data_IF_330708117322
#
_entry.id   IF_330708117322
#
_cell.length_a   1.000
_cell.length_b   1.000
_cell.length_c   1.000
_cell.angle_alpha   90.00
_cell.angle_beta   90.00
_cell.angle_gamma   90.00
#
_symmetry.space_group_name_H-M   'P 1'
#
loop_
_entity.id
_entity.type
_entity.pdbx_description
1 polymer ?
#
# COMPACT_ATOMS: atom_id res chain seq x y z
N UNK A 1 5.90 15.69 42.29
CA UNK A 1 5.62 16.90 41.29
C UNK A 1 7.28 16.32 39.87
N UNK A 2 6.38 16.08 39.31
CA UNK A 2 6.45 16.41 37.61
C UNK A 2 6.39 17.09 37.28
N UNK A 3 7.56 18.29 37.52
CA UNK A 3 7.40 19.45 36.22
C UNK A 3 7.07 19.50 34.99
N UNK A 4 6.00 20.13 34.66
CA UNK A 4 5.71 19.97 33.01
C UNK A 4 7.32 20.91 32.04
N UNK A 5 7.44 19.92 31.27
CA UNK A 5 8.71 19.71 30.29
C UNK A 5 7.82 20.88 29.39
N UNK A 6 7.94 22.25 29.27
CA UNK A 6 7.80 23.35 28.71
C UNK A 6 8.53 23.71 27.91
N UNK A 7 9.77 23.28 28.10
CA UNK A 7 10.99 24.30 26.93
C UNK A 7 11.33 22.84 26.00
N UNK A 8 11.44 23.64 24.32
CA UNK A 8 12.18 22.51 23.74
C UNK A 8 12.91 21.60 23.48
N UNK A 9 13.16 20.71 23.13
CA UNK A 9 14.15 19.92 23.16
C UNK A 9 15.56 20.51 22.69
N UNK A 10 16.98 20.58 23.22
CA UNK A 10 18.14 20.73 22.41
C UNK A 10 18.39 20.72 21.07
N UNK A 11 19.27 21.30 20.12
CA UNK A 11 19.61 20.50 19.34
C UNK A 11 20.82 19.30 19.10
N UNK A 12 21.50 19.02 20.68
CA UNK A 12 21.88 17.98 21.20
C UNK A 12 21.29 16.97 21.15
N UNK A 13 19.84 17.09 22.10
CA UNK A 13 19.25 16.30 22.48
C UNK A 13 18.54 15.47 20.99
N UNK A 14 17.85 16.14 20.25
CA UNK A 14 17.89 15.99 18.86
C UNK A 14 18.59 15.29 17.73
N UNK A 15 19.96 15.46 18.25
CA UNK A 15 20.86 14.70 17.31
C UNK A 15 20.85 13.29 17.77
N UNK A 16 21.05 12.99 19.33
CA UNK A 16 20.90 12.20 20.37
C UNK A 16 19.63 10.77 20.08
N UNK A 17 18.64 11.51 20.01
CA UNK A 17 17.23 10.78 19.43
C UNK A 17 17.33 10.34 18.08
N UNK A 18 17.65 11.18 17.48
CA UNK A 18 17.78 10.43 15.98
C UNK A 18 19.09 9.33 15.72
N UNK A 19 20.12 9.74 16.55
CA UNK A 19 20.89 8.13 16.70
C UNK A 19 20.66 6.75 17.50
N UNK A 20 19.35 7.30 18.54
CA UNK A 20 18.97 6.27 19.14
C UNK A 20 17.31 5.50 18.27
N UNK A 21 17.31 6.24 17.16
CA UNK A 21 16.17 5.72 16.42
C UNK A 21 14.89 6.34 16.58
N UNK A 22 14.70 7.39 17.21
CA UNK A 22 13.92 7.77 17.31
C UNK A 22 13.62 9.26 16.55
N UNK A 23 13.15 8.70 15.81
CA UNK A 23 11.97 9.64 14.56
C UNK A 23 10.96 9.63 14.50
N UNK A 24 10.28 10.56 14.54
CA UNK A 24 8.64 10.44 14.11
C UNK A 24 8.58 10.18 12.11
N UNK A 25 8.11 9.09 12.50
CA UNK A 25 7.75 8.36 11.51
C UNK A 25 6.36 7.20 11.32
N UNK A 26 6.02 7.56 10.62
CA UNK A 26 4.50 7.09 10.17
C UNK A 26 4.85 5.83 8.90
N UNK A 27 4.45 4.72 9.32
CA UNK A 27 4.85 3.32 8.01
C UNK A 27 3.59 3.74 7.00
N UNK A 28 2.31 4.42 7.81
CA UNK A 28 0.84 4.13 6.77
C UNK A 28 1.17 5.31 5.99
N UNK A 29 2.02 6.40 5.90
CA UNK A 29 2.07 7.11 4.76
C UNK A 29 2.44 6.59 3.32
N UNK A 30 3.97 6.02 3.31
CA UNK A 30 4.04 5.46 2.14
C UNK A 30 3.01 4.08 1.92
N UNK A 31 2.13 3.64 2.62
CA UNK A 31 1.52 2.27 2.11
C UNK A 31 0.68 3.21 1.40
N UNK A 32 -0.02 4.14 2.20
CA UNK A 32 -0.97 4.96 1.11
C UNK A 32 -0.66 5.69 -0.19
N UNK A 33 0.39 5.98 -0.11
CA UNK A 33 1.26 6.80 -1.16
C UNK A 33 1.21 6.22 -2.37
N UNK A 34 1.44 4.54 -1.97
CA UNK A 34 2.06 3.79 -3.14
C UNK A 34 0.67 3.09 -3.51
N UNK A 35 -0.83 3.23 -2.84
CA UNK A 35 -2.00 2.88 -3.15
C UNK A 35 -2.54 4.00 -4.17
N UNK A 36 -1.98 5.30 -4.09
CA UNK A 36 -2.41 6.34 -4.77
C UNK A 36 -1.65 6.53 -6.09
N UNK A 37 -0.48 6.17 -6.41
CA UNK A 37 0.80 5.69 -7.32
C UNK A 37 -0.44 4.69 -8.26
N UNK A 38 -0.51 3.72 -7.76
CA UNK A 38 -1.00 2.13 -8.41
C UNK A 38 -2.50 2.91 -8.91
N UNK A 39 -3.06 3.62 -8.49
CA UNK A 39 -4.51 3.85 -8.92
C UNK A 39 -4.56 4.68 -9.81
N UNK A 40 -3.70 6.03 -9.76
CA UNK A 40 -3.30 6.47 -11.02
C UNK A 40 -2.44 5.95 -12.47
N UNK A 41 -1.61 4.69 -11.87
CA UNK A 41 -1.32 4.29 -12.90
C UNK A 41 -2.25 2.77 -14.02
N UNK A 42 -3.07 2.65 -12.76
CA UNK A 42 -3.96 1.45 -13.17
C UNK A 42 -4.38 1.21 -14.36
N UNK A 43 -4.82 2.70 -14.92
CA UNK A 43 -5.33 2.61 -16.44
C UNK A 43 -4.55 2.46 -17.36
N UNK A 44 -3.52 2.98 -17.31
CA UNK A 44 -2.23 2.93 -18.11
C UNK A 44 -1.45 1.29 -18.52
N UNK A 45 -1.85 0.81 -16.62
CA UNK A 45 -0.86 -0.61 -16.91
C UNK A 45 -2.37 -1.55 -17.56
N UNK A 46 -3.62 -1.31 -16.80
CA UNK A 46 -4.32 -2.31 -17.65
C UNK A 46 -4.81 -2.35 -18.79
N UNK A 47 -4.50 -1.01 -19.91
CA UNK A 47 -4.61 -1.48 -21.09
C UNK A 47 -3.25 -1.75 -22.07
N UNK A 48 -1.82 -1.86 -21.27
CA UNK A 48 -0.88 -2.41 -21.81
C UNK A 48 -0.62 -3.76 -21.78
N UNK A 49 -1.41 -4.36 -20.00
CA UNK A 49 -1.14 -5.94 -20.14
C UNK A 49 -2.11 -6.19 -20.80
N UNK A 50 -3.74 -5.70 -21.25
CA UNK A 50 -4.70 -6.51 -21.73
C UNK A 50 -3.98 -6.46 -23.34
N UNK A 51 -3.31 -5.42 -24.02
CA UNK A 51 -2.64 -6.08 -25.21
C UNK A 51 -1.64 -7.03 -25.35
N UNK A 52 -0.97 -7.50 -23.89
CA UNK A 52 0.36 -8.16 -23.95
C UNK A 52 -0.29 -9.73 -23.81
N UNK A 53 -1.84 -9.88 -22.81
CA UNK A 53 -2.70 -10.85 -22.75
C UNK A 53 -3.23 -11.15 -24.08
N UNK A 54 -3.72 -10.22 -24.49
CA UNK A 54 -4.40 -10.31 -26.26
C UNK A 54 -3.16 -11.22 -27.04
N UNK A 55 -2.18 -10.70 -27.22
CA UNK A 55 -0.93 -11.28 -28.21
C UNK A 55 -0.40 -12.10 -27.93
N UNK A 56 -0.52 -12.45 -26.17
CA UNK A 56 -0.33 -14.50 -25.92
C UNK A 56 -1.51 -15.23 -26.49
N UNK A 57 -2.73 -14.76 -26.41
CA UNK A 57 -3.94 -15.51 -26.60
C UNK A 57 -3.94 -15.70 -28.21
N UNK A 58 -3.55 -14.62 -29.13
CA UNK A 58 -3.76 -14.93 -30.74
C UNK A 58 -2.48 -15.83 -30.74
N UNK A 59 -1.60 -15.54 -30.11
CA UNK A 59 -0.32 -16.98 -29.96
C UNK A 59 -0.48 -18.25 -29.32
N UNK A 60 -1.70 -18.62 -28.56
CA UNK A 60 -2.13 -19.85 -28.13
C UNK A 60 -3.04 -20.51 -28.77
N UNK A 61 -3.47 -19.71 -29.93
CA UNK A 61 -4.70 -19.81 -31.13
C UNK A 61 -3.60 -20.68 -31.93
N UNK A 62 -2.64 -20.42 -32.48
CA UNK A 62 -1.69 -20.63 -33.46
C UNK A 62 -0.41 -22.19 -33.01
N UNK A 63 -0.74 -22.24 -31.76
CA UNK A 63 -0.11 -23.70 -31.13
C UNK A 63 -1.05 -24.20 -31.77
N UNK A 64 -2.43 -24.77 -32.38
CA UNK A 64 -2.98 -25.54 -32.07
C UNK A 64 -2.42 -26.50 -33.79
N UNK A 65 -2.22 -25.26 -34.30
CA UNK A 65 -1.87 -25.37 -35.99
C UNK A 65 -0.44 -26.59 -36.45
N UNK A 66 0.25 -26.48 -34.93
CA UNK A 66 1.70 -26.69 -34.99
C UNK A 66 1.95 -27.46 -33.60
N UNK A 67 1.12 -28.48 -33.52
CA UNK A 67 1.13 -28.66 -31.93
C UNK A 67 2.47 -29.42 -31.63
N UNK A 68 3.45 -29.09 -30.94
CA UNK A 68 4.88 -29.43 -30.63
C UNK A 68 4.91 -28.99 -29.29
N UNK A 69 6.13 -30.46 -28.66
CA UNK A 69 6.36 -29.71 -27.15
C UNK A 69 7.48 -28.16 -27.23
N UNK A 70 8.52 -28.59 -28.09
CA UNK A 70 9.11 -27.33 -28.29
C UNK A 70 8.70 -25.61 -28.07
N UNK A 71 7.92 -25.74 -29.08
CA UNK A 71 6.58 -24.84 -29.42
C UNK A 71 5.83 -24.17 -28.38
N UNK A 72 5.23 -25.26 -27.19
CA UNK A 72 4.44 -25.14 -25.92
C UNK A 72 5.82 -24.36 -24.82
N UNK A 73 6.31 -24.95 -24.79
CA UNK A 73 7.41 -24.84 -24.15
C UNK A 73 7.75 -23.53 -23.93
N UNK A 74 8.46 -22.86 -25.36
CA UNK A 74 9.05 -21.85 -25.63
C UNK A 74 8.04 -20.73 -25.12
N UNK A 75 6.07 -20.70 -25.64
CA UNK A 75 4.96 -19.79 -25.21
C UNK A 75 5.19 -19.66 -23.64
N UNK A 76 5.28 -20.90 -23.30
CA UNK A 76 5.23 -20.76 -21.43
C UNK A 76 6.38 -20.15 -20.96
N UNK A 77 7.63 -20.51 -21.37
CA UNK A 77 8.53 -19.84 -21.14
C UNK A 77 8.41 -17.65 -21.09
N UNK A 78 7.49 -18.07 -22.78
CA UNK A 78 7.53 -16.12 -23.07
C UNK A 78 6.46 -15.46 -22.08
N UNK A 79 5.40 -16.26 -21.78
CA UNK A 79 4.12 -15.90 -20.74
C UNK A 79 4.85 -15.54 -19.33
N UNK A 80 5.71 -17.04 -18.76
CA UNK A 80 6.03 -16.98 -17.68
C UNK A 80 6.91 -15.44 -17.33
N UNK A 81 8.03 -15.31 -18.43
CA UNK A 81 8.86 -14.07 -18.89
C UNK A 81 7.81 -12.62 -18.05
N UNK A 82 7.04 -12.79 -18.96
CA UNK A 82 6.06 -11.17 -18.95
C UNK A 82 5.60 -11.24 -17.75
N UNK A 83 4.99 -12.27 -16.83
CA UNK A 83 4.41 -11.90 -15.84
C UNK A 83 5.43 -11.75 -14.25
N UNK A 84 6.76 -11.87 -14.89
CA UNK A 84 7.54 -12.53 -14.04
C UNK A 84 8.08 -10.57 -14.09
N UNK A 85 8.68 -10.52 -15.26
CA UNK A 85 8.81 -8.77 -15.28
C UNK A 85 7.66 -7.83 -14.81
N UNK A 86 6.54 -8.11 -14.93
CA UNK A 86 4.98 -7.07 -14.51
C UNK A 86 5.08 -7.40 -12.72
N UNK A 87 5.64 -8.56 -12.45
CA UNK A 87 5.29 -8.32 -10.58
C UNK A 87 6.77 -7.75 -10.39
N UNK A 88 7.82 -8.09 -11.24
CA UNK A 88 9.10 -7.17 -10.72
C UNK A 88 9.42 -5.63 -10.77
N UNK A 89 8.41 -5.36 -11.96
CA UNK A 89 8.23 -3.64 -12.34
C UNK A 89 7.10 -2.95 -11.31
N UNK A 90 5.95 -3.70 -10.72
CA UNK A 90 4.82 -3.42 -9.68
C UNK A 90 5.87 -3.43 -8.47
N UNK A 91 6.33 -4.28 -7.91
CA UNK A 91 7.26 -4.43 -6.71
C UNK A 91 8.50 -3.84 -6.53
N UNK A 92 9.36 -3.33 -7.59
CA UNK A 92 10.18 -2.16 -7.79
C UNK A 92 9.48 -0.55 -7.48
N UNK A 93 8.66 -0.44 -7.87
CA UNK A 93 7.80 0.62 -7.61
C UNK A 93 7.43 0.85 -6.38
N UNK A 94 7.06 -0.37 -5.99
CA UNK A 94 6.41 0.07 -3.82
C UNK A 94 7.20 0.03 -3.08
N UNK A 95 8.52 -0.68 -3.92
CA UNK A 95 9.80 -0.42 -2.84
C UNK A 95 10.37 1.27 -2.85
N UNK A 96 10.28 1.70 -4.10
CA UNK A 96 10.92 2.88 -4.27
C UNK A 96 10.39 3.76 -3.91
N UNK A 97 8.68 3.94 -3.82
CA UNK A 97 7.98 4.98 -3.19
C UNK A 97 8.07 4.52 -1.55
N UNK A 98 8.28 3.35 -0.84
CA UNK A 98 8.35 3.07 0.44
C UNK A 98 9.58 3.57 0.58
N UNK A 99 10.74 3.58 0.31
CA UNK A 99 11.86 4.08 0.45
C UNK A 99 11.91 5.62 0.64
N UNK A 100 11.40 6.19 -0.41
CA UNK A 100 11.01 7.49 -0.82
C UNK A 100 10.32 8.33 0.70
N UNK A 101 9.38 7.89 0.63
CA UNK A 101 8.47 7.91 1.74
C UNK A 101 9.57 7.76 3.32
N UNK A 102 9.96 6.82 3.36
CA UNK A 102 10.61 6.75 4.77
C UNK A 102 11.53 7.89 4.66
N UNK A 103 12.47 8.21 3.73
CA UNK A 103 13.43 9.51 3.60
C UNK A 103 12.74 11.03 3.68
N UNK A 104 11.77 11.10 3.14
CA UNK A 104 11.03 11.84 3.54
C UNK A 104 10.25 12.60 4.73
N UNK A 105 10.56 11.35 5.64
CA UNK A 105 10.20 11.43 6.57
C UNK A 105 11.04 11.56 7.98
N UNK A 106 11.99 11.06 7.87
CA UNK A 106 12.67 11.12 8.60
C UNK A 106 14.15 11.45 8.39
N UNK A 107 14.63 10.63 6.69
CA UNK A 107 15.56 11.13 6.56
C UNK A 107 16.50 9.78 6.41
N UNK A 108 17.99 9.70 6.24
CA UNK A 108 18.79 8.37 6.67
C UNK A 108 19.19 8.31 7.75
N UNK A 109 18.70 7.76 8.47
CA UNK A 109 19.43 7.43 10.12
C UNK A 109 19.52 5.87 9.91
N UNK A 110 20.60 5.74 10.60
CA UNK A 110 21.41 4.52 10.96
C UNK A 110 21.53 4.41 12.64
N UNK A 111 20.43 4.30 13.05
CA UNK A 111 20.42 3.27 14.19
C UNK A 111 21.13 2.46 14.95
N UNK A 112 22.28 2.90 14.98
CA UNK A 112 23.45 1.61 15.22
C UNK A 112 23.11 1.36 16.89
N UNK A 113 22.46 1.78 17.30
CA UNK A 113 22.30 1.73 19.26
C UNK A 113 20.72 0.75 19.20
N UNK A 114 19.85 0.93 18.24
CA UNK A 114 18.73 -0.02 18.26
C UNK A 114 19.01 -1.25 18.17
N UNK A 115 20.14 -2.06 17.42
CA UNK A 115 20.50 -3.00 16.76
C UNK A 115 21.22 -4.04 18.05
N UNK A 116 21.60 -3.06 18.99
CA UNK A 116 22.11 -3.75 20.38
C UNK A 116 21.08 -4.81 20.87
N UNK A 117 21.66 -6.00 21.29
CA UNK A 117 20.55 -6.60 22.23
C UNK A 117 20.15 -6.53 23.72
N UNK A 118 19.39 -6.29 23.92
CA UNK A 118 19.16 -5.90 25.82
C UNK A 118 18.29 -6.71 26.63
N UNK A 119 18.55 -6.95 27.11
CA UNK A 119 17.68 -7.80 28.14
C UNK A 119 16.42 -7.05 28.39
N UNK A 120 16.34 -5.91 28.80
CA UNK A 120 15.12 -4.74 28.97
C UNK A 120 14.36 -5.10 28.25
N UNK A 121 14.66 -5.74 26.55
CA UNK A 121 13.46 -5.94 25.44
C UNK A 121 13.19 -7.35 25.42
N UNK A 122 13.66 -7.97 25.90
CA UNK A 122 13.31 -9.49 26.10
C UNK A 122 12.06 -9.58 27.47
N UNK A 123 11.92 -8.17 28.11
CA UNK A 123 10.58 -8.77 29.51
C UNK A 123 9.40 -8.84 29.00
N UNK A 124 8.76 -10.08 29.06
CA UNK A 124 7.68 -10.40 28.87
C UNK A 124 6.12 -9.53 29.02
N UNK A 125 6.51 -9.08 31.17
CA UNK A 125 5.50 -7.90 31.16
C UNK A 125 5.51 -7.00 31.08
N UNK A 126 6.86 -6.48 30.60
CA UNK A 126 6.61 -4.82 29.15
C UNK A 126 6.06 -4.75 28.05
N UNK A 127 6.32 -6.34 27.77
CA UNK A 127 5.57 -6.72 26.23
C UNK A 127 4.11 -6.72 26.62
N UNK A 128 3.24 -7.28 27.45
CA UNK A 128 1.63 -7.83 27.87
C UNK A 128 1.42 -6.05 28.12
N UNK A 129 1.99 -5.56 28.82
CA UNK A 129 1.69 -3.93 29.28
C UNK A 129 1.27 -2.85 27.55
N UNK A 130 2.21 -3.29 27.12
CA UNK A 130 2.71 -2.78 25.76
C UNK A 130 1.57 -2.98 24.56
N UNK A 131 0.76 -4.28 25.02
CA UNK A 131 -0.06 -4.78 24.06
C UNK A 131 -1.58 -4.12 25.11
N UNK A 132 -1.56 -4.49 26.08
CA UNK A 132 -2.98 -4.67 26.84
C UNK A 132 -3.12 -3.20 27.38
N UNK A 133 -1.78 -2.12 27.07
CA UNK A 133 -2.14 -0.73 27.67
C UNK A 133 -3.11 0.64 27.25
N UNK A 134 -3.43 1.33 27.73
CA UNK A 134 -4.39 2.42 27.06
C UNK A 134 -3.93 3.10 25.52
N UNK A 135 -2.30 2.76 25.71
CA UNK A 135 -2.03 3.12 24.56
C UNK A 135 -2.48 2.79 23.08
N UNK A 136 -2.17 1.01 23.64
CA UNK A 136 -3.01 0.47 22.69
C UNK A 136 -4.39 0.49 22.31
N UNK A 137 -5.01 0.39 23.40
CA UNK A 137 -6.40 0.97 23.28
C UNK A 137 -6.78 2.45 22.18
N UNK A 138 -6.10 3.34 22.43
CA UNK A 138 -5.86 4.67 21.93
C UNK A 138 -5.61 4.17 20.11
N UNK A 139 -4.70 3.26 19.85
CA UNK A 139 -4.01 3.19 18.50
C UNK A 139 -5.77 2.12 17.84
N UNK A 140 -5.95 0.99 18.79
CA UNK A 140 -7.54 0.49 18.30
C UNK A 140 -8.55 0.76 17.93
N UNK A 141 -8.47 2.36 18.71
CA UNK A 141 -9.91 2.86 18.32
C UNK A 141 -9.43 3.48 16.98
N UNK A 142 -8.34 4.68 17.06
CA UNK A 142 -7.92 4.74 15.46
C UNK A 142 -7.95 3.73 14.51
N UNK A 143 -7.47 2.77 14.57
CA UNK A 143 -7.61 1.21 13.30
C UNK A 143 -9.44 1.01 13.10
N UNK A 144 -10.20 1.41 14.24
CA UNK A 144 -11.58 0.91 14.21
C UNK A 144 -12.25 2.32 13.25
N UNK A 145 -11.65 3.45 13.65
CA UNK A 145 -12.01 4.60 12.83
C UNK A 145 -11.63 4.77 11.21
N UNK A 146 -10.37 4.58 10.67
CA UNK A 146 -9.39 4.40 10.01
C UNK A 146 -10.80 2.81 8.71
N UNK A 147 -10.97 1.83 9.36
CA UNK A 147 -11.87 0.36 8.70
C UNK A 147 -13.19 0.96 8.93
N UNK A 148 -13.92 1.89 9.39
CA UNK A 148 -15.02 2.22 9.27
C UNK A 148 -15.07 3.19 8.56
N UNK A 149 -14.66 4.17 8.08
CA UNK A 149 -14.45 5.29 6.65
C UNK A 149 -14.11 4.41 5.77
N UNK A 150 -12.82 3.34 5.29
CA UNK A 150 -12.87 2.53 4.12
C UNK A 150 -14.52 1.56 4.04
N UNK A 151 -14.88 1.15 4.95
CA UNK A 151 -16.15 0.24 5.04
C UNK A 151 -17.01 1.39 4.33
N UNK A 152 -17.55 2.43 4.58
CA UNK A 152 -18.22 3.34 4.12
C UNK A 152 -17.97 4.22 2.92
N UNK A 153 -16.95 4.28 2.40
CA UNK A 153 -16.12 4.70 0.89
C UNK A 153 -16.63 3.09 0.23
N UNK A 154 -16.35 1.88 0.25
CA UNK A 154 -16.97 0.77 -0.37
C UNK A 154 -18.57 0.73 -0.59
N UNK A 155 -18.94 0.73 0.92
CA UNK A 155 -20.49 0.66 0.50
C UNK A 155 -20.82 1.85 -0.55
N UNK A 156 -20.62 2.58 -0.34
CA UNK A 156 -20.96 3.78 -0.94
C UNK A 156 -20.83 3.58 -2.53
N UNK A 157 -19.85 2.92 -2.81
CA UNK A 157 -19.18 2.56 -4.38
C UNK A 157 -20.42 1.07 -4.41
N UNK A 158 -20.40 0.46 -4.10
CA UNK A 158 -21.34 -0.74 -4.27
C UNK A 158 -22.81 -0.18 -4.33
N UNK A 159 -23.03 0.34 -3.44
CA UNK A 159 -24.77 1.28 -3.28
C UNK A 159 -24.44 2.07 -4.80
N UNK A 160 -23.88 2.69 -5.55
CA UNK A 160 -23.59 3.01 -6.41
C UNK A 160 -23.88 2.26 -7.82
N UNK A 161 -23.10 1.19 -7.42
CA UNK A 161 -23.31 0.21 -8.66
C UNK A 161 -24.46 -0.88 -8.86
N UNK A 162 -25.31 -0.66 -7.86
CA UNK A 162 -26.90 -1.82 -7.60
C UNK A 162 -27.59 -1.65 -8.99
N UNK A 163 -27.80 0.14 -9.37
CA UNK A 163 -28.94 -0.11 -10.96
C UNK A 163 -28.23 -0.47 -11.37
N UNK A 164 -26.99 -1.23 -12.24
CA UNK A 164 -26.48 -1.81 -13.30
C UNK A 164 -26.61 -3.73 -12.67
N UNK A 165 -27.29 -4.13 -11.59
CA UNK A 165 -27.80 -5.58 -11.39
C UNK A 165 -29.17 -5.26 -11.45
N UNK A 166 -29.40 -6.35 -12.56
CA UNK A 166 -31.26 -6.88 -12.79
C UNK A 166 -31.53 -5.43 -13.99
N UNK A 167 -30.04 -4.12 -14.64
CA UNK A 167 -30.42 -3.72 -15.80
C UNK A 167 -30.26 -3.99 -17.35
N UNK A 168 -31.32 -3.58 -18.36
CA UNK A 168 -30.82 -4.06 -19.08
C UNK A 168 -29.27 -3.27 -19.92
N UNK A 169 -28.82 -2.61 -19.12
CA UNK A 169 -27.30 -2.04 -19.10
C UNK A 169 -26.43 -2.86 -20.55
N UNK A 170 -25.66 -2.22 -21.98
CA UNK A 170 -24.55 -2.85 -22.69
C UNK A 170 -23.86 -3.14 -22.09
N UNK A 171 -23.11 -4.54 -21.96
CA UNK A 171 -21.74 -4.99 -21.59
C UNK A 171 -20.49 -3.95 -21.30
N UNK A 172 -20.59 -3.21 -22.22
CA UNK A 172 -19.69 -2.32 -22.51
C UNK A 172 -19.71 -1.04 -21.65
N UNK A 173 -21.03 -0.26 -21.62
CA UNK A 173 -21.27 0.70 -20.37
C UNK A 173 -21.35 -0.15 -19.03
N UNK A 174 -21.55 -1.37 -19.08
CA UNK A 174 -21.53 -1.95 -17.62
C UNK A 174 -19.85 -2.06 -17.46
N UNK A 175 -18.97 -2.50 -17.96
CA UNK A 175 -17.58 -2.56 -17.94
C UNK A 175 -16.97 -1.35 -17.67
N UNK A 176 -17.44 0.13 -18.68
CA UNK A 176 -16.70 1.31 -18.06
C UNK A 176 -17.19 1.81 -16.65
N UNK A 177 -18.38 1.92 -16.38
CA UNK A 177 -18.99 2.00 -15.29
C UNK A 177 -18.42 1.16 -13.72
N UNK A 178 -18.19 -0.08 -14.50
CA UNK A 178 -17.03 -1.08 -13.16
C UNK A 178 -15.83 -0.18 -12.79
N UNK A 179 -15.21 0.02 -14.09
CA UNK A 179 -13.85 0.72 -14.23
C UNK A 179 -13.70 1.93 -13.35
N UNK A 180 -14.47 2.85 -14.26
CA UNK A 180 -14.98 4.08 -13.21
C UNK A 180 -14.78 4.07 -11.67
N UNK A 181 -16.04 3.69 -11.05
CA UNK A 181 -16.27 3.82 -9.82
C UNK A 181 -15.39 2.77 -8.96
N UNK A 182 -13.75 1.58 -9.83
CA UNK A 182 -13.13 1.08 -9.09
C UNK A 182 -12.20 1.87 -8.80
N UNK A 183 -11.95 2.49 -9.59
CA UNK A 183 -10.68 3.56 -9.92
C UNK A 183 -10.90 4.71 -9.42
N UNK A 184 -12.12 5.07 -9.01
CA UNK A 184 -12.88 6.61 -8.20
C UNK A 184 -12.21 6.40 -6.49
N UNK A 185 -12.84 4.53 -6.38
CA UNK A 185 -13.17 3.91 -5.25
C UNK A 185 -11.53 3.93 -4.38
N UNK A 186 -10.56 3.53 -5.53
CA UNK A 186 -9.39 3.49 -5.03
C UNK A 186 -8.47 4.42 -4.93
N UNK A 187 -8.72 5.59 -5.76
CA UNK A 187 -8.55 6.72 -5.52
C UNK A 187 -8.96 7.47 -3.69
N UNK A 188 -10.55 7.59 -3.46
CA UNK A 188 -11.18 7.97 -2.48
C UNK A 188 -10.07 7.63 -1.44
N UNK A 189 -10.13 6.28 -1.71
CA UNK A 189 -9.73 5.18 -0.21
C UNK A 189 -7.63 5.90 -0.18
N UNK A 190 -7.51 5.76 -1.12
CA UNK A 190 -6.13 6.41 -0.84
C UNK A 190 -5.76 8.05 -0.20
N UNK A 191 -6.57 8.73 -1.09
CA UNK A 191 -6.83 10.10 -0.21
C UNK A 191 -6.53 10.23 1.01
N UNK A 192 -8.41 9.57 1.21
CA UNK A 192 -8.40 9.38 3.06
C UNK A 192 -7.76 8.91 3.84
N UNK A 193 -6.81 8.08 3.44
CA UNK A 193 -6.25 7.01 3.91
C UNK A 193 -4.44 8.03 3.87
N UNK A 194 -4.24 8.73 2.83
CA UNK A 194 -2.93 9.91 3.47
C UNK A 194 -3.23 10.79 4.63
N UNK A 195 -4.74 11.68 4.16
CA UNK A 195 -5.22 12.77 4.97
C UNK A 195 -5.00 12.26 6.52
N UNK A 196 -5.30 11.06 6.66
CA UNK A 196 -5.42 10.53 8.25
C UNK A 196 -4.23 10.24 8.39
N UNK A 197 -3.49 9.73 7.36
CA UNK A 197 -1.43 9.33 8.00
C UNK A 197 -0.92 10.90 8.19
N UNK A 198 -1.01 11.43 7.84
CA UNK A 198 -0.62 13.25 7.80
C UNK A 198 -1.06 13.75 8.93
N UNK A 199 -2.06 13.58 9.44
CA UNK A 199 -2.49 13.60 10.94
C UNK A 199 -2.05 13.35 11.73
N UNK A 200 -1.82 11.66 11.92
CA UNK A 200 -1.29 10.90 12.78
C UNK A 200 0.53 11.49 12.82
N UNK A 201 0.96 11.77 11.69
CA UNK A 201 2.19 12.64 11.74
C UNK A 201 2.53 13.81 12.20
N UNK A 202 1.20 14.92 12.17
CA UNK A 202 1.52 16.25 13.06
C UNK A 202 1.13 15.72 14.45
N UNK A 203 0.41 14.77 15.03
CA UNK A 203 0.14 14.60 16.45
C UNK A 203 1.52 14.08 17.52
#
# INVERSE_FOLDING_TARGET
>A
MSGEKTEKPTAKRRKESRKEGQVARTQELGGWASVLVFGMAMPVLLKHEFHSVWALFQQSLTLTEHPTTAVALTFLGQAAKHVFIVLLAMGATVMVIGVASALMQGGFVLATKSVKPSAAKLNPIKGAKRIFGPQAAWEGVKMLLKSSLVGLLVYGAIRGLMPLVGGMVPVQATIQQLSHSALGLMRNIALAGLALAAADYAM
#
